data_IF_113964954545
#
_entry.id   IF_113964954545
#
_cell.length_a   1.000
_cell.length_b   1.000
_cell.length_c   1.000
_cell.angle_alpha   90.00
_cell.angle_beta   90.00
_cell.angle_gamma   90.00
#
_symmetry.space_group_name_H-M   'P 1'
#
loop_
_entity.id
_entity.type
_entity.pdbx_description
1 polymer ?
#
# COMPACT_ATOMS: atom_id res chain seq x y z
N UNK A 1 -5.31 -15.35 -8.15
CA UNK A 1 -6.10 -14.58 -7.60
C UNK A 1 -5.71 -13.25 -7.08
N UNK A 2 -4.66 -13.51 -6.66
CA UNK A 2 -4.17 -11.76 -5.93
C UNK A 2 -3.65 -10.99 -7.42
N UNK A 3 -3.37 -11.13 -8.10
CA UNK A 3 -2.87 -10.37 -9.58
C UNK A 3 -4.28 -10.05 -10.40
N UNK A 4 -5.24 -10.58 -10.12
CA UNK A 4 -6.58 -10.26 -10.77
C UNK A 4 -6.90 -9.12 -9.86
N UNK A 5 -6.91 -9.52 -8.58
CA UNK A 5 -7.45 -8.79 -7.78
C UNK A 5 -6.86 -7.17 -7.76
N UNK A 6 -5.55 -7.14 -7.87
CA UNK A 6 -4.55 -6.29 -8.29
C UNK A 6 -4.96 -5.08 -9.50
N UNK A 7 -5.62 -6.15 -10.25
CA UNK A 7 -5.76 -5.27 -12.02
C UNK A 7 -6.95 -4.75 -11.48
N UNK A 8 -8.01 -5.21 -10.78
CA UNK A 8 -9.86 -4.48 -10.27
C UNK A 8 -9.43 -3.22 -9.55
N UNK A 9 -8.55 -3.48 -8.67
CA UNK A 9 -8.02 -2.18 -7.99
C UNK A 9 -7.54 -1.22 -8.42
N UNK A 10 -6.42 -1.08 -9.34
CA UNK A 10 -6.08 -0.47 -10.07
C UNK A 10 -7.02 0.47 -10.93
N UNK A 11 -8.03 -0.50 -11.15
CA UNK A 11 -9.08 0.46 -12.19
C UNK A 11 -9.59 1.49 -11.16
N UNK A 12 -10.28 0.84 -9.75
CA UNK A 12 -11.05 1.37 -9.07
C UNK A 12 -10.36 2.55 -8.74
N UNK A 13 -8.86 2.37 -8.30
CA UNK A 13 -8.24 3.62 -7.48
C UNK A 13 -6.96 4.36 -8.19
N UNK A 14 -7.09 4.25 -9.53
CA UNK A 14 -6.60 4.84 -10.79
C UNK A 14 -6.74 6.42 -10.69
N UNK A 15 -8.02 6.45 -11.04
CA UNK A 15 -8.25 8.16 -10.65
C UNK A 15 -7.97 8.69 -8.63
N UNK A 16 -8.48 8.41 -7.62
CA UNK A 16 -7.72 8.43 -6.25
C UNK A 16 -5.81 8.71 -7.00
N UNK A 17 -5.68 8.53 -6.75
CA UNK A 17 -3.75 8.45 -7.29
C UNK A 17 -3.70 9.15 -8.06
N UNK A 18 -4.13 9.33 -9.04
CA UNK A 18 -3.86 10.45 -10.06
C UNK A 18 -4.04 12.12 -9.57
N UNK A 19 -5.30 11.84 -8.49
CA UNK A 19 -6.25 13.24 -7.96
C UNK A 19 -4.87 13.47 -6.63
N UNK A 20 -4.03 12.75 -6.59
CA UNK A 20 -3.63 13.08 -4.91
C UNK A 20 -2.19 13.80 -5.62
N UNK A 21 -1.52 13.12 -6.75
CA UNK A 21 -0.26 13.42 -7.59
C UNK A 21 -0.55 15.08 -8.02
N UNK A 22 -2.00 15.46 -8.68
CA UNK A 22 -2.34 16.30 -9.05
C UNK A 22 -2.13 17.40 -8.01
N UNK A 23 -3.27 17.35 -6.75
CA UNK A 23 -3.16 17.95 -6.16
C UNK A 23 -1.33 18.39 -5.26
N UNK A 24 -0.95 17.54 -5.24
CA UNK A 24 0.47 17.62 -4.42
C UNK A 24 1.27 18.56 -5.55
N UNK A 25 1.22 18.58 -6.84
CA UNK A 25 1.63 19.23 -8.05
C UNK A 25 1.26 20.20 -8.03
N UNK A 26 0.17 21.04 -8.01
CA UNK A 26 -0.65 22.14 -8.37
C UNK A 26 -0.45 23.14 -6.68
N UNK A 27 0.17 22.29 -5.72
CA UNK A 27 0.56 22.84 -4.28
C UNK A 27 -1.07 22.44 -3.78
N UNK A 28 -2.40 22.14 -3.84
CA UNK A 28 -3.52 22.08 -3.14
C UNK A 28 -3.50 21.11 -1.77
N UNK A 29 -2.48 20.06 -2.16
CA UNK A 29 -2.16 19.08 -0.83
C UNK A 29 -1.60 20.76 0.47
N UNK A 30 -0.79 20.82 0.09
CA UNK A 30 0.01 21.69 0.88
C UNK A 30 -0.77 22.96 1.55
N UNK A 31 -1.42 23.24 0.31
CA UNK A 31 -2.18 24.38 0.94
C UNK A 31 -3.39 23.90 1.75
N UNK A 32 -4.04 23.08 1.78
CA UNK A 32 -5.09 22.64 2.39
C UNK A 32 -4.37 22.11 3.63
N UNK A 33 -3.05 21.29 3.90
CA UNK A 33 -2.74 21.26 5.06
C UNK A 33 -2.37 22.38 6.04
N UNK A 34 -1.50 23.31 5.02
CA UNK A 34 -1.09 24.14 5.89
C UNK A 34 -2.48 25.04 6.55
N UNK A 35 -3.19 25.33 5.87
CA UNK A 35 -4.26 25.79 6.60
C UNK A 35 -5.57 24.79 7.72
N UNK A 36 -4.98 23.61 8.10
CA UNK A 36 -5.22 22.77 9.24
C UNK A 36 -4.49 23.47 10.35
N UNK A 37 -3.26 23.53 9.62
CA UNK A 37 -2.22 23.91 10.69
C UNK A 37 -2.07 25.32 11.14
N UNK A 38 -2.79 26.41 10.50
CA UNK A 38 -3.25 27.42 10.86
C UNK A 38 -4.39 27.38 12.39
N UNK A 39 -5.47 26.11 11.77
CA UNK A 39 -6.72 26.02 12.92
C UNK A 39 -5.98 25.27 14.06
N UNK A 40 -5.25 25.34 14.46
CA UNK A 40 -4.54 24.19 15.47
C UNK A 40 -4.56 22.67 15.00
N UNK A 41 -4.51 22.70 14.04
CA UNK A 41 -4.22 21.04 13.72
C UNK A 41 -5.56 19.94 13.54
N UNK A 42 -6.43 21.29 13.69
CA UNK A 42 -8.40 20.28 14.06
C UNK A 42 -8.33 19.00 13.62
N UNK A 43 -8.00 19.37 12.10
CA UNK A 43 -8.86 17.83 11.10
C UNK A 43 -7.25 16.52 11.57
N UNK A 44 -6.23 16.91 11.81
CA UNK A 44 -5.49 15.83 11.64
C UNK A 44 -5.30 15.46 13.20
N UNK A 45 -5.76 16.03 14.30
CA UNK A 45 -6.18 15.69 15.63
C UNK A 45 -7.40 14.71 15.24
N UNK A 46 -8.00 14.86 14.92
CA UNK A 46 -9.48 14.70 15.07
C UNK A 46 -9.54 12.91 13.95
N UNK A 47 -8.95 13.72 12.93
CA UNK A 47 -8.68 12.01 12.32
C UNK A 47 -7.96 11.24 13.20
N UNK A 48 -6.56 11.61 14.03
CA UNK A 48 -5.65 10.74 14.82
C UNK A 48 -6.76 10.51 15.55
N UNK A 49 -7.55 11.17 16.19
CA UNK A 49 -8.30 10.81 17.58
C UNK A 49 -9.43 9.05 16.84
N UNK A 50 -9.85 9.98 15.90
CA UNK A 50 -10.83 8.71 15.32
C UNK A 50 -10.42 7.26 14.87
N UNK A 51 -9.00 7.64 14.54
CA UNK A 51 -8.38 6.30 13.75
C UNK A 51 -8.07 5.22 15.05
N UNK A 52 -7.71 6.22 16.22
CA UNK A 52 -7.70 5.14 17.67
C UNK A 52 -8.75 4.82 18.06
N UNK A 53 -9.79 5.12 17.51
CA UNK A 53 -11.37 4.47 18.02
C UNK A 53 -11.69 3.80 17.29
N UNK A 54 -10.79 3.25 16.13
CA UNK A 54 -11.35 2.42 15.13
C UNK A 54 -11.39 0.95 15.90
N UNK A 55 -12.12 -0.03 15.45
CA UNK A 55 -12.01 -1.86 15.63
C UNK A 55 -10.49 -2.36 15.53
N UNK A 56 -9.73 -2.07 14.60
CA UNK A 56 -8.97 -2.72 14.57
C UNK A 56 -7.70 -2.25 15.72
N UNK A 57 -7.68 -0.70 15.80
CA UNK A 57 -6.84 -0.76 16.75
C UNK A 57 -7.13 -0.84 18.20
N UNK A 58 -8.17 -0.97 18.23
CA UNK A 58 -8.49 -1.56 19.68
C UNK A 58 -8.59 -2.80 19.96
N UNK A 59 -8.27 -3.41 18.86
CA UNK A 59 -8.59 -5.58 19.20
C UNK A 59 -7.52 -6.29 19.81
N UNK A 60 -7.71 -6.84 20.45
CA UNK A 60 -7.16 -7.59 21.84
C UNK A 60 -6.10 -8.50 20.72
N UNK A 61 -5.00 -8.37 21.18
CA UNK A 61 -4.04 -9.15 20.60
C UNK A 61 -4.04 -10.64 20.70
N UNK A 62 -4.33 -11.15 20.06
CA UNK A 62 -4.52 -12.97 19.80
C UNK A 62 -3.56 -13.60 20.02
N UNK A 63 -3.17 -14.63 20.96
CA UNK A 63 -2.58 -15.65 21.52
C UNK A 63 -2.59 -16.55 20.49
N UNK A 64 -2.11 -16.60 18.85
CA UNK A 64 -1.95 -17.07 18.20
C UNK A 64 -0.86 -16.96 17.38
N UNK A 65 -0.11 -18.39 17.36
CA UNK A 65 0.79 -18.52 16.55
C UNK A 65 0.19 -18.44 15.03
N UNK A 66 1.20 -17.52 13.72
CA UNK A 66 0.62 -17.70 12.35
C UNK A 66 2.00 -18.20 11.78
N UNK A 67 2.27 -19.02 10.85
CA UNK A 67 3.51 -19.45 10.35
C UNK A 67 3.57 -18.02 9.29
N UNK A 68 4.62 -17.71 8.63
CA UNK A 68 5.29 -17.04 7.67
C UNK A 68 3.77 -17.59 6.20
N UNK A 69 3.75 -18.80 6.31
CA UNK A 69 2.83 -19.18 4.81
C UNK A 69 1.41 -18.85 5.28
N UNK A 70 0.58 -18.93 6.42
CA UNK A 70 -0.22 -18.98 6.33
C UNK A 70 -0.70 -16.88 6.45
N UNK A 71 0.19 -16.42 6.64
CA UNK A 71 0.10 -14.83 6.37
C UNK A 71 -0.22 -14.52 4.64
N UNK A 72 0.25 -15.15 3.67
CA UNK A 72 0.78 -14.78 2.88
C UNK A 72 -0.55 -16.13 1.76
N UNK A 73 -1.09 -17.40 2.33
CA UNK A 73 -2.16 -17.84 1.90
C UNK A 73 -3.35 -17.33 2.21
N UNK A 74 -3.74 -16.96 3.57
CA UNK A 74 -4.85 -16.59 4.21
C UNK A 74 -5.46 -14.68 3.57
N UNK A 75 -3.44 -13.89 2.93
CA UNK A 75 -3.30 -12.19 3.05
C UNK A 75 -4.19 -12.49 1.46
N UNK A 76 -4.25 -13.21 0.76
CA UNK A 76 -4.84 -12.96 -0.93
C UNK A 76 -4.79 -11.64 -1.12
N UNK A 77 -6.12 -10.76 -0.45
CA UNK A 77 -6.32 -9.60 -0.64
C UNK A 77 -5.09 -8.51 -0.34
N UNK A 78 -4.60 -8.99 0.89
CA UNK A 78 -3.35 -8.19 1.24
C UNK A 78 -2.07 -7.57 0.07
N UNK A 79 -1.72 -8.90 -0.70
CA UNK A 79 -1.08 -9.00 -1.36
C UNK A 79 -1.10 -8.35 -2.52
N UNK A 80 -2.80 -8.31 -2.81
CA UNK A 80 -2.96 -7.67 -4.34
C UNK A 80 -2.73 -6.07 -3.81
N UNK A 81 -3.06 -6.14 -2.53
CA UNK A 81 -3.33 -4.42 -2.37
C UNK A 81 -2.07 -3.62 -2.17
N UNK A 82 -1.31 -4.48 -1.72
CA UNK A 82 0.28 -3.78 -2.29
C UNK A 82 0.88 -3.94 -3.30
N UNK A 83 0.73 -4.74 -4.22
CA UNK A 83 0.71 -4.76 -5.62
C UNK A 83 0.32 -3.67 -6.07
N UNK A 84 -0.92 -3.86 -5.98
CA UNK A 84 -1.70 -2.23 -6.75
C UNK A 84 -0.99 -0.87 -6.44
N UNK A 85 -1.62 -0.83 -4.89
CA UNK A 85 -0.77 0.42 -4.33
C UNK A 85 0.68 1.02 -4.90
N UNK A 86 1.72 0.07 -4.79
CA UNK A 86 2.72 0.35 -5.16
C UNK A 86 2.91 0.62 -6.30
N UNK A 87 2.23 0.06 -7.41
CA UNK A 87 2.15 0.32 -8.84
C UNK A 87 1.51 1.21 -9.62
N UNK A 88 0.27 1.41 -8.72
CA UNK A 88 -0.55 3.11 -9.27
C UNK A 88 0.62 4.09 -8.59
N UNK A 89 0.79 4.41 -7.51
CA UNK A 89 1.74 5.30 -6.85
C UNK A 89 3.06 5.62 -8.27
N UNK A 90 3.84 4.59 -8.35
CA UNK A 90 5.05 4.41 -9.35
C UNK A 90 4.68 5.09 -10.74
N UNK A 91 3.79 4.13 -10.96
CA UNK A 91 3.09 4.70 -12.55
C UNK A 91 2.43 6.24 -12.23
N UNK A 92 1.77 6.60 -11.18
CA UNK A 92 1.71 8.75 -11.19
C UNK A 92 2.65 9.09 -10.96
N UNK A 93 3.62 8.54 -10.29
CA UNK A 93 4.59 9.48 -10.12
C UNK A 93 5.61 9.67 -11.36
N UNK A 94 6.11 8.76 -12.06
CA UNK A 94 6.01 8.98 -13.56
C UNK A 94 5.79 9.21 -14.52
N UNK A 95 4.61 9.11 -14.18
CA UNK A 95 3.83 9.49 -15.39
C UNK A 95 3.86 11.70 -15.24
N UNK A 96 4.07 12.08 -13.92
CA UNK A 96 4.42 13.32 -13.73
C UNK A 96 5.46 13.83 -13.73
N UNK A 97 6.81 13.14 -13.99
CA UNK A 97 7.90 13.02 -14.78
C UNK A 97 8.91 12.82 -13.24
N UNK A 98 8.04 12.34 -12.36
CA UNK A 98 9.08 11.53 -11.41
C UNK A 98 10.26 10.44 -11.97
N UNK A 99 11.24 10.34 -11.63
CA UNK A 99 12.46 9.76 -11.91
C UNK A 99 11.96 8.49 -11.45
N UNK A 100 12.28 7.48 -12.35
CA UNK A 100 11.97 5.80 -11.92
C UNK A 100 12.55 5.47 -10.94
N UNK A 101 13.98 6.35 -10.47
CA UNK A 101 14.23 5.69 -9.48
C UNK A 101 13.62 6.36 -7.95
N UNK A 102 13.71 8.09 -8.11
CA UNK A 102 13.00 8.35 -6.94
C UNK A 102 11.49 7.67 -6.82
N UNK A 103 10.39 7.39 -8.11
CA UNK A 103 9.16 6.70 -7.77
C UNK A 103 9.44 5.49 -6.85
N UNK A 104 10.45 4.35 -7.19
CA UNK A 104 10.87 2.99 -6.64
C UNK A 104 11.27 3.47 -5.29
N UNK A 105 12.22 4.22 -4.82
CA UNK A 105 12.63 4.52 -3.33
C UNK A 105 10.92 5.18 -2.68
N UNK A 106 10.46 5.95 -3.09
CA UNK A 106 8.98 6.69 -2.37
C UNK A 106 8.23 5.91 -2.54
N UNK A 107 8.13 4.56 -3.26
CA UNK A 107 6.96 3.45 -3.36
C UNK A 107 7.36 2.24 -2.56
N UNK A 108 7.89 1.55 -4.06
CA UNK A 108 8.47 0.28 -2.92
C UNK A 108 9.51 0.30 -2.09
N UNK A 109 10.88 1.04 -1.92
CA UNK A 109 11.96 0.60 -0.75
C UNK A 109 11.32 0.99 0.32
N UNK A 110 10.26 1.65 0.53
CA UNK A 110 9.85 2.30 2.14
C UNK A 110 8.79 0.90 2.52
N UNK A 111 7.85 0.62 1.91
CA UNK A 111 7.14 -0.27 2.47
C UNK A 111 7.42 -1.25 3.39
N UNK A 112 8.49 -2.07 3.24
CA UNK A 112 8.55 -2.76 4.69
C UNK A 112 8.81 -2.45 5.89
N UNK A 113 9.48 -0.88 6.25
CA UNK A 113 10.36 0.01 7.02
C UNK A 113 8.91 0.16 8.40
N UNK A 114 7.51 0.56 6.44
CA UNK A 114 6.22 1.48 7.65
C UNK A 114 5.26 -0.26 7.63
N UNK A 115 5.71 -0.96 6.88
CA UNK A 115 4.99 -2.32 7.34
C UNK A 115 5.04 -3.15 8.84
N UNK A 116 6.70 -2.86 9.50
CA UNK A 116 7.52 -2.98 10.33
C UNK A 116 6.78 -1.81 11.18
N UNK A 117 6.34 -0.53 11.21
CA UNK A 117 5.99 0.10 12.47
C UNK A 117 4.40 -0.53 12.95
N UNK A 118 3.62 -0.66 11.69
CA UNK A 118 2.23 -1.75 12.03
C UNK A 118 2.05 -2.77 12.65
N UNK A 119 3.40 -3.75 12.63
CA UNK A 119 3.87 -4.52 12.71
C UNK A 119 3.93 -4.50 13.99
N UNK A 120 4.70 -3.27 15.07
CA UNK A 120 4.72 -3.21 16.50
C UNK A 120 3.50 -2.62 16.83
N UNK A 121 3.37 -1.85 16.56
CA UNK A 121 1.63 -1.57 17.13
C UNK A 121 0.71 -0.46 16.62
N UNK A 122 0.48 -1.17 15.21
CA UNK A 122 -0.58 -0.98 14.52
C UNK A 122 -0.54 0.64 13.64
N UNK A 123 -1.57 0.77 13.52
CA UNK A 123 -1.85 2.47 12.77
C UNK A 123 -1.30 3.30 13.73
N UNK A 124 -1.21 3.08 14.96
CA UNK A 124 -0.31 4.63 16.27
C UNK A 124 0.56 4.32 15.84
N UNK A 125 1.89 3.39 15.73
CA UNK A 125 3.10 3.89 15.61
C UNK A 125 3.15 3.94 14.54
N UNK A 126 2.70 3.34 13.42
CA UNK A 126 3.16 4.33 11.93
C UNK A 126 2.53 5.82 11.92
N UNK A 127 1.71 6.29 12.51
CA UNK A 127 1.30 7.71 12.53
C UNK A 127 1.83 8.60 13.25
N UNK A 128 2.38 7.91 14.28
CA UNK A 128 3.01 8.66 15.58
C UNK A 128 5.16 8.25 15.05
N UNK A 129 5.31 7.35 13.81
CA UNK A 129 6.60 7.42 13.48
C UNK A 129 6.94 8.28 12.40
N UNK A 130 5.87 8.57 11.26
CA UNK A 130 6.11 9.49 10.40
C UNK A 130 5.76 11.10 10.43
N UNK A 131 6.02 12.07 9.68
CA UNK A 131 5.98 13.54 10.18
C UNK A 131 4.18 13.55 9.65
N UNK A 132 4.17 14.73 10.56
CA UNK A 132 2.67 15.24 10.71
C UNK A 132 2.17 15.78 8.79
N UNK A 133 3.12 15.99 8.38
CA UNK A 133 3.11 16.07 6.60
C UNK A 133 2.07 14.29 5.54
N UNK A 134 3.33 13.36 6.57
CA UNK A 134 3.33 12.00 6.21
C UNK A 134 1.65 11.86 6.54
N UNK A 135 1.08 11.74 7.97
CA UNK A 135 -0.23 11.33 8.41
C UNK A 135 -1.65 11.97 7.94
N UNK A 136 -1.35 13.49 7.64
CA UNK A 136 -2.36 14.27 7.64
C UNK A 136 -2.26 13.94 5.74
N UNK A 137 -1.47 13.44 4.91
CA UNK A 137 -1.58 12.86 3.76
C UNK A 137 -2.43 11.42 3.96
N UNK A 138 -2.20 10.50 4.99
CA UNK A 138 -2.61 9.70 4.87
C UNK A 138 -3.88 9.39 5.13
N UNK A 139 -4.21 9.98 6.19
CA UNK A 139 -5.78 10.32 6.52
C UNK A 139 -6.82 10.92 5.46
N UNK A 140 -6.31 11.76 4.20
CA UNK A 140 -6.55 12.59 3.44
C UNK A 140 -7.17 11.22 2.52
N UNK A 141 -5.84 10.40 2.26
CA UNK A 141 -6.00 9.41 1.00
C UNK A 141 -7.44 8.45 1.86
N UNK A 142 -6.65 7.88 2.95
CA UNK A 142 -7.66 7.00 3.67
C UNK A 142 -9.41 7.30 3.40
N UNK A 143 -9.83 8.84 3.92
CA UNK A 143 -11.21 8.98 4.22
C UNK A 143 -11.62 9.11 2.73
N UNK A 144 -10.58 9.24 1.38
CA UNK A 144 -11.26 8.87 0.25
C UNK A 144 -11.38 7.74 -0.23
N UNK A 145 -10.20 6.70 -0.17
CA UNK A 145 -9.91 5.59 -0.36
C UNK A 145 -11.45 4.28 0.34
N UNK A 146 -11.41 4.32 1.45
CA UNK A 146 -12.36 3.35 1.97
C UNK A 146 -14.02 3.49 1.21
N UNK A 147 -14.38 4.47 1.15
CA UNK A 147 -15.84 4.55 0.54
C UNK A 147 -15.67 4.22 -1.78
N UNK A 148 -14.78 4.53 -1.49
CA UNK A 148 -14.29 3.59 -3.28
C UNK A 148 -14.54 2.18 -3.18
N UNK A 149 -13.72 1.84 -2.04
CA UNK A 149 -13.55 0.61 -1.94
C UNK A 149 -14.94 -0.36 -1.67
N UNK A 150 -15.45 0.28 -1.08
CA UNK A 150 -17.21 -0.32 -0.07
C UNK A 150 -17.67 -1.88 -1.23
N UNK A 151 -17.66 -0.73 -2.52
CA UNK A 151 -18.89 -2.43 -3.95
C UNK A 151 -17.82 -3.17 -3.61
N UNK A 152 -16.36 -3.16 -4.24
CA UNK A 152 -15.39 -4.19 -4.26
C UNK A 152 -15.27 -4.97 -2.78
N UNK A 153 -15.23 -4.41 -1.68
CA UNK A 153 -15.11 -5.26 -0.63
C UNK A 153 -16.55 -6.27 -0.35
N UNK A 154 -17.61 -5.56 -1.04
CA UNK A 154 -18.81 -6.63 -1.20
C UNK A 154 -18.40 -7.79 -1.70
N UNK A 155 -18.20 -7.95 -2.60
CA UNK A 155 -17.71 -9.30 -3.35
C UNK A 155 -16.56 -10.24 -2.94
N UNK A 156 -15.56 -9.34 -1.63
CA UNK A 156 -14.68 -10.29 -1.46
C UNK A 156 -14.89 -11.06 -0.06
N UNK A 157 -14.40 -12.38 -0.01
CA UNK A 157 -15.02 -13.11 1.05
C UNK A 157 -13.86 -13.78 1.68
N UNK A 158 -14.16 -14.86 3.02
CA UNK A 158 -12.54 -15.14 3.42
C UNK A 158 -11.87 -16.05 2.20
N UNK A 159 -12.12 -16.36 1.12
CA UNK A 159 -11.05 -17.43 1.08
C UNK A 159 -10.23 -16.55 0.21
N UNK A 160 -10.21 -14.97 0.34
CA UNK A 160 -9.71 -14.25 -0.56
C UNK A 160 -8.75 -13.37 0.83
N UNK A 161 -9.32 -12.98 2.31
CA UNK A 161 -9.12 -12.92 3.24
C UNK A 161 -9.37 -13.40 4.72
N UNK A 162 -8.03 -14.47 5.19
CA UNK A 162 -8.37 -14.89 6.27
C UNK A 162 -8.49 -16.25 6.46
N UNK A 163 -9.41 -17.03 5.68
CA UNK A 163 -9.16 -19.03 5.38
C UNK A 163 -8.22 -19.16 4.31
N UNK A 164 -7.96 -17.95 3.17
CA UNK A 164 -7.64 -19.00 1.87
C UNK A 164 -8.26 -20.19 1.09
N UNK A 165 -7.08 -20.08 0.20
CA UNK A 165 -8.26 -20.97 -1.27
C UNK A 165 -8.62 -22.18 -0.69
N UNK A 166 -8.00 -23.29 -0.15
CA UNK A 166 -8.18 -24.21 0.04
C UNK A 166 -7.94 -25.63 -0.63
N UNK A 167 -6.64 -24.99 -1.38
CA UNK A 167 -6.56 -25.62 -2.77
C UNK A 167 -5.86 -27.04 -2.61
N UNK A 168 -6.59 -28.28 -2.15
CA UNK A 168 -6.59 -29.54 -2.70
C UNK A 168 -5.95 -30.04 -4.08
N UNK A 169 -6.50 -29.06 -5.25
CA UNK A 169 -5.36 -29.06 -6.66
C UNK A 169 -4.79 -27.81 -6.90
N UNK A 170 -3.48 -28.12 -7.10
CA UNK A 170 -2.27 -26.81 -7.87
C UNK A 170 -2.42 -26.86 -8.93
N UNK A 171 -3.07 -27.31 -9.49
CA UNK A 171 -3.38 -27.10 -11.48
C UNK A 171 -3.71 -26.00 -11.46
N UNK A 172 -2.91 -25.16 -11.82
CA UNK A 172 -3.48 -23.91 -12.56
C UNK A 172 -2.93 -23.93 -14.35
N UNK A 173 -3.48 -23.58 -14.76
CA UNK A 173 -2.96 -23.10 -16.79
C UNK A 173 -1.45 -22.86 -16.68
N UNK A 174 -1.07 -23.45 -17.01
CA UNK A 174 0.65 -23.33 -17.53
C UNK A 174 0.94 -21.65 -18.01
N UNK A 175 0.02 -21.97 -19.47
CA UNK A 175 0.01 -21.00 -20.12
C UNK A 175 -0.08 -19.30 -19.31
N UNK A 176 -1.26 -19.26 -18.57
CA UNK A 176 -1.51 -18.39 -17.47
C UNK A 176 -0.78 -17.75 -16.83
N UNK A 177 -0.52 -18.98 -15.93
CA UNK A 177 0.61 -18.70 -15.04
C UNK A 177 1.71 -18.22 -15.48
N UNK A 178 2.58 -18.20 -16.93
CA UNK A 178 3.72 -18.15 -17.72
C UNK A 178 3.42 -16.74 -17.60
N UNK A 179 2.21 -16.64 -17.96
CA UNK A 179 1.99 -14.96 -18.66
C UNK A 179 1.97 -14.23 -17.49
N UNK A 180 1.51 -14.21 -16.15
CA UNK A 180 0.97 -13.29 -15.27
C UNK A 180 2.72 -13.44 -14.80
N UNK A 181 3.40 -14.54 -15.08
CA UNK A 181 4.41 -14.44 -14.42
C UNK A 181 5.49 -13.01 -15.34
N UNK A 182 5.22 -13.26 -16.13
CA UNK A 182 5.84 -12.61 -17.23
C UNK A 182 5.66 -10.69 -17.02
N UNK A 183 4.42 -10.63 -16.60
CA UNK A 183 3.64 -9.23 -16.57
C UNK A 183 3.95 -8.67 -15.57
N UNK A 184 3.91 -9.16 -14.65
CA UNK A 184 4.64 -9.05 -12.90
C UNK A 184 5.90 -8.63 -13.10
N UNK A 185 6.54 -9.38 -13.26
CA UNK A 185 8.39 -9.20 -13.79
C UNK A 185 8.50 -8.10 -14.79
N UNK A 186 7.22 -7.90 -15.69
CA UNK A 186 8.14 -6.90 -16.69
C UNK A 186 7.48 -5.09 -16.52
N UNK A 187 6.95 -5.38 -15.36
CA UNK A 187 6.02 -4.06 -14.41
C UNK A 187 6.97 -2.93 -14.40
N UNK A 188 7.30 -2.03 -15.21
CA UNK A 188 8.76 -1.01 -14.35
C UNK A 188 9.40 -0.85 -13.33
N UNK A 189 8.62 -0.78 -12.28
CA UNK A 189 8.68 -0.87 -10.70
C UNK A 189 9.57 -1.60 -10.55
N UNK A 190 9.78 -3.20 -11.08
CA UNK A 190 10.15 -4.40 -10.83
C UNK A 190 11.94 -4.21 -11.70
N UNK A 191 11.35 -3.89 -12.65
CA UNK A 191 12.89 -3.64 -13.52
C UNK A 191 13.61 -2.77 -13.05
N UNK A 192 13.23 -1.60 -12.81
CA UNK A 192 14.09 -0.33 -11.94
C UNK A 192 15.13 -0.90 -10.34
N UNK A 193 13.82 -1.64 -9.57
CA UNK A 193 13.86 -2.16 -8.58
C UNK A 193 15.01 -3.07 -8.52
N UNK A 194 14.53 -4.57 -9.54
CA UNK A 194 15.90 -5.47 -9.85
C UNK A 194 17.60 -4.79 -9.71
N UNK A 195 17.28 -3.61 -10.56
CA UNK A 195 18.66 -2.68 -11.04
C UNK A 195 18.99 -2.26 -9.69
N UNK A 196 18.75 -1.42 -9.21
CA UNK A 196 18.77 -0.50 -7.42
C UNK A 196 19.18 -1.75 -6.82
N UNK A 197 18.61 -3.05 -6.10
CA UNK A 197 18.69 -3.30 -5.37
C UNK A 197 20.22 -4.51 -5.80
N UNK A 198 20.69 -4.56 -6.79
CA UNK A 198 21.49 -5.07 -7.41
C UNK A 198 22.61 -4.82 -7.05
N UNK A 199 22.68 -2.87 -7.18
CA UNK A 199 23.85 -1.79 -6.65
C UNK A 199 23.87 -1.93 -5.31
N UNK A 200 22.71 -1.82 -4.25
CA UNK A 200 22.90 -1.90 -2.66
C UNK A 200 23.49 -3.08 -2.69
N UNK A 201 23.59 -4.46 -2.84
CA UNK A 201 24.21 -5.43 -2.87
C UNK A 201 25.68 -5.35 -3.33
N UNK A 202 25.83 -4.43 -3.69
CA UNK A 202 27.05 -4.76 -4.79
C UNK A 202 28.25 -3.51 -3.46
N UNK A 203 27.58 -2.79 -2.87
CA UNK A 203 27.73 -1.92 -2.26
C UNK A 203 28.66 -2.45 -0.65
N UNK A 204 30.11 -2.54 -0.73
CA UNK A 204 30.54 -2.97 0.15
C UNK A 204 30.03 -1.90 1.52
N UNK A 205 30.26 -2.86 3.07
CA UNK A 205 30.17 -2.09 3.80
C UNK A 205 31.17 -1.12 4.10
N UNK A 206 31.28 0.58 4.03
CA UNK A 206 32.34 1.33 4.74
C UNK A 206 32.26 1.28 5.78
N UNK A 207 32.59 0.43 6.54
CA UNK A 207 32.72 0.81 8.50
C UNK A 207 33.87 1.58 8.71
#
# INVERSE_FOLDING_TARGET
KAFALSEQMKIILGPLYLKHMDDIMTGDFSSGMMQDWHDDDHKLLSWRKQTGETEFENTVVADVEISEQEYFDHGILMVAMVKAGVELAFETMTAAGIKAESAYYESLHEVPLIANTIARKKLFEMNNTISDTAEYGCYLYNHACLPLLTEFMSDVNSDLIGRGLGLNDLGVDNQQLIEINAEIRSHPVEQIGRTLRGYMTAMKPVG
#
